data_IF_956123571636
#
_entry.id   IF_956123571636
#
_cell.length_a   1.000
_cell.length_b   1.000
_cell.length_c   1.000
_cell.angle_alpha   90.00
_cell.angle_beta   90.00
_cell.angle_gamma   90.00
#
_symmetry.space_group_name_H-M   'P 1'
#
loop_
_entity.id
_entity.type
_entity.pdbx_description
1 polymer ?
#
# COMPACT_ATOMS: atom_id res chain seq x y z
N UNK A 1 14.76 -15.62 60.75
CA UNK A 1 13.72 -16.11 60.23
C UNK A 1 12.17 -14.71 59.94
N UNK A 2 11.83 -14.80 58.96
CA UNK A 2 10.77 -13.84 58.39
C UNK A 2 12.28 -13.16 57.76
N UNK A 3 12.25 -12.89 56.47
CA UNK A 3 11.07 -12.31 55.48
C UNK A 3 11.25 -12.58 54.18
N UNK A 4 10.68 -13.08 53.58
CA UNK A 4 11.06 -13.86 52.26
C UNK A 4 10.30 -12.85 51.29
N UNK A 5 10.91 -11.77 50.61
CA UNK A 5 10.24 -10.90 49.85
C UNK A 5 9.70 -11.72 48.78
N UNK A 6 8.57 -11.59 48.70
CA UNK A 6 7.72 -11.63 47.24
C UNK A 6 7.98 -11.02 46.54
N UNK A 7 8.52 -10.88 45.03
CA UNK A 7 8.60 -10.26 43.88
C UNK A 7 7.79 -10.76 43.11
N UNK A 8 6.76 -10.47 42.53
CA UNK A 8 5.73 -10.52 41.80
C UNK A 8 5.88 -10.43 40.33
N UNK A 9 5.29 -11.12 39.68
CA UNK A 9 5.25 -11.08 37.76
C UNK A 9 5.27 -10.16 37.54
N UNK A 10 6.37 -9.93 36.14
CA UNK A 10 5.87 -8.98 35.29
C UNK A 10 5.41 -9.95 34.12
N UNK A 11 4.26 -9.81 34.03
CA UNK A 11 3.42 -10.16 32.58
C UNK A 11 3.56 -8.64 31.99
N UNK A 12 4.18 -9.11 30.68
CA UNK A 12 4.38 -8.48 29.74
C UNK A 12 3.44 -8.48 28.91
N UNK A 13 1.99 -7.70 28.94
CA UNK A 13 0.83 -8.13 27.88
C UNK A 13 1.42 -6.87 26.49
N UNK A 14 1.56 -7.87 25.73
CA UNK A 14 2.14 -7.74 24.58
C UNK A 14 0.52 -7.33 24.30
N UNK A 15 0.09 -6.03 24.23
CA UNK A 15 -1.02 -5.92 23.14
C UNK A 15 -0.41 -5.71 22.13
N UNK A 16 -0.35 -6.73 20.76
CA UNK A 16 -0.50 -6.96 20.15
C UNK A 16 -2.20 -6.25 19.72
N UNK A 17 -2.69 -4.88 19.20
CA UNK A 17 -3.16 -4.30 18.59
C UNK A 17 -3.85 -5.48 17.20
N UNK A 18 -4.52 -6.26 17.50
CA UNK A 18 -4.90 -6.63 16.08
C UNK A 18 -5.46 -5.33 15.46
N UNK A 19 -5.23 -4.60 14.87
CA UNK A 19 -5.61 -3.70 13.83
C UNK A 19 -6.50 -4.25 13.04
N UNK A 20 -7.63 -4.12 12.63
CA UNK A 20 -8.23 -4.63 11.66
C UNK A 20 -7.87 -4.54 10.23
N UNK A 21 -6.93 -5.27 9.77
CA UNK A 21 -6.09 -5.51 8.44
C UNK A 21 -7.08 -5.74 7.07
N UNK A 22 -7.04 -4.50 6.48
CA UNK A 22 -7.53 -3.81 5.35
C UNK A 22 -6.64 -4.50 4.31
N UNK A 23 -6.96 -5.20 3.44
CA UNK A 23 -6.01 -5.71 2.33
C UNK A 23 -6.90 -4.89 1.19
N UNK A 24 -5.70 -4.54 0.35
CA UNK A 24 -6.08 -4.54 -1.12
C UNK A 24 -6.15 -5.29 -2.53
N UNK A 25 -6.93 -6.05 -3.20
CA UNK A 25 -6.91 -6.48 -4.18
C UNK A 25 -6.57 -5.81 -5.38
N UNK A 26 -5.72 -5.96 -6.40
CA UNK A 26 -5.70 -4.92 -7.37
C UNK A 26 -5.89 -5.49 -8.37
N UNK A 27 -6.85 -5.33 -9.70
CA UNK A 27 -6.74 -5.70 -10.28
C UNK A 27 -6.56 -4.69 -11.82
N UNK A 28 -5.58 -5.73 -12.25
CA UNK A 28 -5.16 -4.37 -14.39
C UNK A 28 -6.12 -4.44 -14.85
N UNK A 29 -6.36 -3.17 -15.55
CA UNK A 29 -7.48 -2.70 -16.00
C UNK A 29 -6.85 -2.35 -17.85
N UNK A 30 -5.41 -2.61 -17.39
CA UNK A 30 -4.80 -2.50 -19.01
C UNK A 30 -3.58 -3.63 -19.21
N UNK A 31 -2.84 -3.79 -20.26
CA UNK A 31 -1.73 -4.74 -20.07
C UNK A 31 -0.55 -4.18 -19.28
N UNK A 32 0.42 -5.04 -18.35
CA UNK A 32 1.40 -4.15 -18.24
C UNK A 32 2.54 -4.82 -18.22
N UNK A 33 3.50 -3.95 -18.39
CA UNK A 33 4.87 -5.04 -18.43
C UNK A 33 4.83 -5.76 -17.26
N UNK A 34 6.15 -6.81 -17.89
CA UNK A 34 5.98 -8.00 -16.67
C UNK A 34 6.92 -7.28 -15.12
N UNK A 35 7.51 -6.29 -15.71
CA UNK A 35 8.53 -5.63 -14.87
C UNK A 35 7.74 -4.89 -13.50
N UNK A 36 5.98 -4.75 -13.89
CA UNK A 36 5.08 -3.67 -13.31
C UNK A 36 5.08 -5.05 -12.28
N UNK A 37 4.90 -4.72 -10.58
CA UNK A 37 4.48 -5.11 -9.66
C UNK A 37 3.37 -4.60 -9.12
N UNK A 38 2.06 -4.53 -8.49
CA UNK A 38 1.24 -4.20 -7.95
C UNK A 38 0.59 -4.83 -7.04
N UNK A 39 0.80 -5.55 -5.81
CA UNK A 39 0.07 -6.31 -4.99
C UNK A 39 -0.23 -5.25 -3.61
N UNK A 40 -1.02 -5.94 -2.39
CA UNK A 40 -1.04 -5.25 -1.19
C UNK A 40 0.05 -4.73 -0.55
N UNK A 41 1.47 -5.34 -0.81
CA UNK A 41 2.20 -5.23 0.35
C UNK A 41 3.77 -4.36 -0.51
N UNK A 42 3.09 -4.10 -2.10
CA UNK A 42 4.68 -2.92 -2.64
C UNK A 42 3.86 -2.86 -3.90
N UNK A 43 4.42 -1.89 -4.55
CA UNK A 43 4.48 -1.24 -5.75
C UNK A 43 5.47 -1.26 -6.67
N UNK A 44 6.04 -1.31 -7.67
CA UNK A 44 6.97 -1.28 -8.77
C UNK A 44 6.46 -0.78 -9.79
N UNK A 45 7.14 -0.03 -9.98
CA UNK A 45 6.65 0.50 -11.71
C UNK A 45 7.74 0.72 -12.20
N UNK A 46 8.38 0.78 -13.62
CA UNK A 46 9.23 1.77 -14.87
C UNK A 46 9.19 2.77 -14.91
N UNK A 47 10.05 3.86 -15.01
CA UNK A 47 10.13 5.50 -14.66
C UNK A 47 9.43 5.13 -16.72
N UNK A 48 8.37 6.32 -16.56
CA UNK A 48 7.69 6.55 -17.95
C UNK A 48 6.59 5.61 -18.06
N UNK A 49 6.15 4.51 -17.60
CA UNK A 49 4.89 3.66 -17.55
C UNK A 49 4.18 4.26 -16.79
N UNK A 50 3.17 3.83 -17.60
CA UNK A 50 1.50 4.24 -16.74
C UNK A 50 0.71 3.00 -16.71
N UNK A 51 0.06 2.62 -15.41
CA UNK A 51 -0.95 1.28 -15.84
C UNK A 51 -2.03 2.04 -15.20
N UNK A 52 -3.34 1.71 -15.56
CA UNK A 52 -4.41 1.52 -15.38
C UNK A 52 -4.98 0.30 -14.56
N UNK A 53 -5.11 0.23 -13.05
CA UNK A 53 -5.81 -0.72 -12.40
C UNK A 53 -6.91 -0.10 -11.56
N UNK A 54 -7.85 -1.16 -11.10
CA UNK A 54 -8.82 -1.14 -10.30
C UNK A 54 -8.76 -1.66 -9.03
N UNK A 55 -8.96 -0.97 -7.65
CA UNK A 55 -8.47 -1.63 -6.36
C UNK A 55 -9.40 -1.62 -5.20
N UNK A 56 -9.55 -3.11 -4.97
CA UNK A 56 -10.73 -3.61 -4.28
C UNK A 56 -10.58 -3.68 -2.73
N UNK A 57 -11.03 -2.44 -1.72
CA UNK A 57 -10.34 -3.03 -0.31
C UNK A 57 -11.86 -4.29 0.09
N UNK A 58 -10.58 -5.43 0.61
CA UNK A 58 -11.03 -6.37 1.62
C UNK A 58 -10.95 -6.61 2.88
N UNK A 59 -12.07 -6.66 3.85
CA UNK A 59 -11.83 -6.41 5.32
C UNK A 59 -12.66 -8.30 5.02
N UNK A 60 -11.64 -8.91 6.09
CA UNK A 60 -11.85 -10.30 6.39
C UNK A 60 -12.06 -10.89 5.40
N UNK A 61 -12.02 -10.84 4.01
CA UNK A 61 -12.44 -11.86 3.10
C UNK A 61 -13.37 -11.36 2.10
N UNK A 62 -14.38 -10.23 2.71
CA UNK A 62 -15.35 -9.84 2.41
C UNK A 62 -14.96 -8.07 1.74
N UNK A 63 -15.23 -8.38 0.29
CA UNK A 63 -15.37 -6.97 -0.64
C UNK A 63 -15.94 -6.14 0.01
N UNK A 64 -15.22 -4.60 0.69
CA UNK A 64 -16.23 -3.57 0.86
C UNK A 64 -16.27 -2.63 0.28
N UNK A 65 -16.96 -1.86 0.16
CA UNK A 65 -17.56 -0.94 -1.31
C UNK A 65 -16.78 0.80 -0.70
N UNK A 66 -15.70 1.15 0.42
CA UNK A 66 -15.25 2.22 0.86
C UNK A 66 -14.35 2.91 -0.05
N UNK A 67 -14.23 4.31 -0.13
CA UNK A 67 -13.05 4.38 -1.05
C UNK A 67 -12.18 4.53 -0.49
N UNK A 68 -11.22 4.32 -1.14
CA UNK A 68 -9.62 3.94 -1.08
C UNK A 68 -9.15 5.36 -1.66
N UNK A 69 -8.59 5.89 -1.11
CA UNK A 69 -7.49 7.38 -1.42
C UNK A 69 -5.74 6.58 -1.37
N UNK A 70 -5.53 6.76 -2.58
CA UNK A 70 -4.05 6.77 -2.35
C UNK A 70 -2.95 8.02 -2.80
N UNK A 71 -2.64 8.26 -1.43
CA UNK A 71 -1.46 9.40 -1.66
C UNK A 71 -0.01 9.46 -1.73
N UNK A 72 0.19 9.44 -3.02
CA UNK A 72 2.00 9.34 -2.85
C UNK A 72 2.92 10.22 -1.77
N UNK A 73 3.89 9.78 -0.78
CA UNK A 73 4.51 10.48 -0.09
C UNK A 73 5.75 11.55 -0.47
N UNK A 74 5.80 11.05 -1.83
CA UNK A 74 6.99 11.42 -3.05
C UNK A 74 6.27 11.67 -4.58
N UNK A 75 5.55 12.76 -4.68
CA UNK A 75 4.93 12.46 -5.99
C UNK A 75 5.55 12.84 -7.16
N UNK A 76 7.04 13.54 -7.06
CA UNK A 76 8.01 13.54 -7.84
C UNK A 76 8.81 12.14 -8.12
N UNK A 77 7.68 11.17 -7.85
CA UNK A 77 8.92 9.73 -7.98
C UNK A 77 7.68 8.64 -8.83
N UNK A 78 6.31 8.88 -7.85
CA UNK A 78 5.30 7.73 -8.55
C UNK A 78 4.35 8.89 -8.86
N UNK A 79 3.14 8.79 -8.89
CA UNK A 79 1.91 9.48 -9.60
C UNK A 79 0.89 8.74 -9.62
N UNK A 80 -0.33 8.96 -8.83
CA UNK A 80 -1.38 7.78 -8.79
C UNK A 80 -2.87 9.09 -8.77
N UNK A 81 -3.40 8.84 -10.33
CA UNK A 81 -4.91 9.38 -10.43
C UNK A 81 -5.60 8.92 -10.58
N UNK A 82 -6.85 9.71 -9.95
CA UNK A 82 -8.32 8.79 -9.97
C UNK A 82 -8.55 8.71 -11.39
N UNK A 83 -9.19 7.67 -11.61
CA UNK A 83 -9.66 7.35 -13.13
C UNK A 83 -11.26 7.85 -13.46
N UNK A 84 -12.08 7.28 -14.22
CA UNK A 84 -13.27 8.03 -14.68
C UNK A 84 -14.64 6.78 -14.13
N UNK A 85 -14.04 5.81 -13.74
CA UNK A 85 -14.98 4.72 -12.77
C UNK A 85 -14.45 4.57 -11.08
N UNK A 86 -15.61 4.61 -10.70
CA UNK A 86 -15.04 4.59 -9.13
C UNK A 86 -14.40 3.21 -9.02
N UNK A 87 -13.30 3.54 -7.96
CA UNK A 87 -11.79 2.42 -7.68
C UNK A 87 -11.14 2.50 -8.62
N UNK A 88 -11.14 3.08 -9.92
CA UNK A 88 -10.29 2.88 -10.96
C UNK A 88 -9.18 3.75 -10.74
N UNK A 89 -8.12 3.83 -11.33
CA UNK A 89 -6.62 4.38 -10.51
C UNK A 89 -5.78 4.27 -11.48
N UNK A 90 -4.80 5.35 -12.34
CA UNK A 90 -3.63 5.49 -13.53
C UNK A 90 -2.54 5.78 -12.27
N UNK A 91 -1.82 4.47 -12.43
CA UNK A 91 -0.36 4.48 -11.49
C UNK A 91 0.58 4.84 -12.58
N UNK A 92 1.94 5.68 -12.64
CA UNK A 92 3.15 5.92 -12.67
C UNK A 92 3.73 6.19 -13.09
N UNK A 93 5.01 5.98 -12.87
CA UNK A 93 6.30 5.88 -12.55
C UNK A 93 6.55 7.46 -13.11
N UNK A 94 7.24 8.30 -12.78
CA UNK A 94 7.73 10.13 -12.96
C UNK A 94 9.57 10.11 -12.60
N UNK A 95 9.57 9.51 -11.62
CA UNK A 95 11.38 9.89 -11.57
C UNK A 95 11.64 8.16 -11.07
N UNK A 96 13.19 7.90 -11.35
CA UNK A 96 13.71 6.30 -10.72
C UNK A 96 14.34 6.75 -8.89
N UNK A 97 13.38 5.90 -8.56
CA UNK A 97 13.73 5.87 -6.34
C UNK A 97 12.36 5.18 -6.06
N UNK A 98 12.86 5.15 -4.66
CA UNK A 98 12.10 4.35 -3.51
C UNK A 98 11.03 5.79 -3.21
N UNK A 99 10.02 4.72 -3.02
CA UNK A 99 8.78 5.93 -1.70
C UNK A 99 8.21 5.45 -1.11
N UNK A 100 6.91 5.62 -0.48
CA UNK A 100 5.80 5.00 0.18
C UNK A 100 4.36 5.60 -0.17
N UNK A 101 3.67 5.31 -0.45
CA UNK A 101 1.82 5.71 -0.44
C UNK A 101 1.58 5.18 0.57
N UNK A 102 0.99 6.53 0.81
CA UNK A 102 -0.36 6.61 2.28
C UNK A 102 -1.53 6.02 1.52
N UNK A 103 -2.12 5.59 2.61
CA UNK A 103 -3.81 4.44 1.86
C UNK A 103 -4.89 5.05 3.26
N UNK A 104 -5.60 5.98 2.46
CA UNK A 104 -6.65 6.02 3.28
C UNK A 104 -7.78 5.60 3.17
N UNK A 105 -8.70 4.90 4.34
CA UNK A 105 -10.16 4.57 4.09
C UNK A 105 -11.49 5.46 4.75
N UNK A 106 -12.04 5.90 3.98
CA UNK A 106 -12.80 6.91 4.44
C UNK A 106 -12.29 8.28 4.63
N UNK A 107 -11.29 8.69 4.56
CA UNK A 107 -10.45 9.46 5.16
C UNK A 107 -9.36 9.40 6.42
N UNK A 108 -9.64 8.36 6.58
CA UNK A 108 -8.85 8.12 7.94
C UNK A 108 -7.43 7.33 7.45
N UNK A 109 -5.88 7.48 7.65
CA UNK A 109 -4.97 6.84 7.13
C UNK A 109 -4.98 5.47 7.56
N UNK A 110 -5.17 4.41 6.78
CA UNK A 110 -4.70 2.82 7.18
C UNK A 110 -3.77 2.45 7.40
N UNK A 111 -2.98 3.22 6.88
CA UNK A 111 -1.49 2.13 5.97
C UNK A 111 -0.94 2.74 5.10
N UNK A 112 0.50 2.78 4.81
CA UNK A 112 1.23 2.43 4.17
C UNK A 112 2.07 1.11 3.20
N UNK A 113 2.11 2.09 1.88
CA UNK A 113 2.32 0.97 0.65
C UNK A 113 3.69 1.26 0.71
N UNK A 114 4.95 0.32 0.63
CA UNK A 114 5.93 0.94 -0.58
C UNK A 114 5.82 0.93 -1.34
N UNK A 115 6.75 2.20 -2.15
CA UNK A 115 6.61 2.02 -3.84
C UNK A 115 7.88 1.97 -4.57
N UNK A 116 7.95 1.52 -5.24
CA UNK A 116 9.39 1.56 -6.18
C UNK A 116 9.51 2.06 -7.54
N UNK A 117 9.65 2.93 -8.55
CA UNK A 117 10.17 3.14 -9.42
C UNK A 117 11.49 2.80 -10.12
N UNK A 118 11.78 1.92 -11.00
CA UNK A 118 12.70 1.27 -11.35
C UNK A 118 13.22 2.26 -12.46
N UNK A 119 14.11 2.38 -13.47
CA UNK A 119 14.65 2.85 -14.10
C UNK A 119 14.33 1.95 -15.93
N UNK A 120 13.66 2.81 -16.50
CA UNK A 120 13.59 2.01 -17.89
C UNK A 120 14.97 1.92 -18.34
N UNK A 121 15.41 0.82 -18.56
CA UNK A 121 16.62 0.43 -19.33
C UNK A 121 16.31 1.26 -20.79
N UNK A 122 17.11 2.04 -21.23
CA UNK A 122 16.90 2.37 -22.40
C UNK A 122 17.96 1.36 -23.43
N UNK A 123 17.28 0.83 -23.99
CA UNK A 123 18.54 -0.49 -24.73
C UNK A 123 19.39 0.31 -25.54
N UNK A 124 20.68 0.40 -25.40
CA UNK A 124 21.57 0.58 -25.94
C UNK A 124 22.78 0.09 -26.37
#
# INVERSE_FOLDING_TARGET
>A
MRLTCLTTVLALSSLVGCTDEYSIDFRYLTMAPPEVVIDSDQMTVPEGIAVGVEAIAVDNGDRVGSIIDFVPVRPGIIGIDQGLEERTFVIYGMAAGATSIDLYFDNERVGEMPAEVIPQDAGH
#
